data_IF_414956774047
#
_entry.id   IF_414956774047
#
_cell.length_a   1.000
_cell.length_b   1.000
_cell.length_c   1.000
_cell.angle_alpha   90.00
_cell.angle_beta   90.00
_cell.angle_gamma   90.00
#
_symmetry.space_group_name_H-M   'P 1'
#
loop_
_entity.id
_entity.type
_entity.pdbx_description
1 polymer ?
#
# COMPACT_ATOMS: atom_id res chain seq x y z
N UNK A 1 28.63 -2.75 -6.76
CA UNK A 1 28.35 -2.06 -5.51
C UNK A 1 26.89 -3.20 -5.54
N UNK A 2 26.28 -3.40 -4.80
CA UNK A 2 25.13 -4.19 -3.98
C UNK A 2 24.78 -3.44 -2.77
N UNK A 3 23.08 -3.66 -2.83
CA UNK A 3 22.61 -3.07 -1.78
C UNK A 3 21.82 -4.43 -1.36
N UNK A 4 21.22 -4.55 0.46
CA UNK A 4 20.41 -5.33 0.46
C UNK A 4 19.45 -5.02 1.15
N UNK A 5 18.15 -5.33 1.12
CA UNK A 5 17.11 -4.99 2.00
C UNK A 5 16.53 -6.04 2.91
N UNK A 6 16.12 -6.23 3.91
CA UNK A 6 15.37 -7.03 5.08
C UNK A 6 14.23 -6.37 5.11
N UNK A 7 13.00 -7.09 4.66
CA UNK A 7 11.70 -7.04 4.84
C UNK A 7 10.76 -8.07 6.31
N UNK A 8 10.41 -7.43 7.26
CA UNK A 8 9.70 -8.56 7.83
C UNK A 8 8.50 -7.99 8.43
N UNK A 9 7.82 -8.93 8.98
CA UNK A 9 6.64 -8.18 9.37
C UNK A 9 6.60 -8.42 10.98
N UNK A 10 8.01 -9.22 12.03
CA UNK A 10 7.77 -9.09 13.17
C UNK A 10 9.20 -8.87 13.04
N UNK A 11 9.73 -7.86 14.66
CA UNK A 11 10.92 -7.45 14.39
C UNK A 11 11.47 -8.84 15.39
N UNK A 12 10.84 -9.80 15.95
CA UNK A 12 11.33 -10.60 16.89
C UNK A 12 12.41 -11.63 15.77
N UNK A 13 12.13 -12.30 14.78
CA UNK A 13 12.51 -12.52 13.06
C UNK A 13 13.86 -12.16 13.14
N UNK A 14 13.87 -11.44 13.33
CA UNK A 14 15.73 -10.40 13.09
C UNK A 14 16.32 -10.09 14.37
N UNK A 15 15.56 -10.34 15.76
CA UNK A 15 16.22 -10.10 16.72
C UNK A 15 16.57 -11.67 17.65
N UNK A 16 15.91 -12.98 17.23
CA UNK A 16 16.33 -13.97 17.47
C UNK A 16 17.22 -14.53 16.77
N UNK A 17 18.30 -14.04 15.70
CA UNK A 17 19.11 -14.52 15.81
C UNK A 17 20.37 -13.44 16.00
N UNK A 18 21.42 -13.94 16.94
CA UNK A 18 21.81 -12.65 17.38
C UNK A 18 23.00 -12.00 16.57
N UNK A 19 23.77 -13.15 15.49
CA UNK A 19 24.23 -12.60 14.19
C UNK A 19 23.59 -11.61 13.29
N UNK A 20 22.50 -12.20 13.00
CA UNK A 20 21.57 -10.88 12.44
C UNK A 20 21.17 -10.01 12.35
N UNK A 21 20.93 -9.60 14.18
CA UNK A 21 20.47 -8.48 14.97
C UNK A 21 22.02 -7.70 14.54
N UNK A 22 22.57 -7.84 14.94
CA UNK A 22 24.30 -6.85 14.94
C UNK A 22 24.37 -6.43 13.52
N UNK A 23 24.52 -7.78 12.41
CA UNK A 23 24.74 -7.29 11.05
C UNK A 23 24.07 -6.40 10.66
N UNK A 24 22.20 -6.55 10.66
CA UNK A 24 21.50 -5.89 10.07
C UNK A 24 21.41 -4.58 10.21
N UNK A 25 21.19 -4.85 11.66
CA UNK A 25 20.45 -3.13 12.61
C UNK A 25 22.01 -2.13 12.78
N UNK A 26 22.83 -2.53 12.72
CA UNK A 26 24.39 -1.96 12.88
C UNK A 26 24.79 -1.68 11.60
N UNK A 27 24.49 -1.87 10.43
CA UNK A 27 24.71 -1.25 8.84
C UNK A 27 23.81 -1.44 8.09
N UNK A 28 22.64 -1.06 8.45
CA UNK A 28 21.67 -0.51 7.76
C UNK A 28 21.15 0.63 7.92
N UNK A 29 21.59 1.54 6.43
CA UNK A 29 21.48 3.11 6.15
C UNK A 29 20.14 3.63 6.73
N UNK A 30 19.02 2.63 5.84
CA UNK A 30 18.04 3.21 6.24
C UNK A 30 17.00 2.43 6.97
N UNK A 31 16.05 2.95 7.64
CA UNK A 31 15.07 2.15 8.41
C UNK A 31 13.70 2.33 7.71
N UNK A 32 13.10 1.81 7.13
CA UNK A 32 11.60 1.97 7.46
C UNK A 32 10.15 1.34 8.14
N UNK A 33 9.67 2.09 8.97
CA UNK A 33 8.12 1.42 9.66
C UNK A 33 7.49 2.08 9.07
N UNK A 34 6.09 0.70 9.05
CA UNK A 34 5.11 0.82 8.64
C UNK A 34 4.39 1.37 9.72
N UNK A 35 3.00 1.35 10.32
CA UNK A 35 2.46 1.26 10.94
C UNK A 35 2.22 0.00 12.31
N UNK A 36 3.24 0.98 13.55
CA UNK A 36 3.28 0.04 14.54
C UNK A 36 2.16 0.30 15.57
N UNK A 37 1.28 0.40 15.44
CA UNK A 37 -0.06 0.70 16.84
C UNK A 37 -0.28 -0.36 17.01
N UNK A 38 -0.12 -1.32 16.88
CA UNK A 38 -0.26 -3.09 17.28
C UNK A 38 0.99 -3.40 18.34
N UNK A 39 1.93 -2.81 18.41
CA UNK A 39 3.21 -3.10 19.58
C UNK A 39 3.43 -1.78 20.09
N UNK A 40 2.41 -0.85 20.57
CA UNK A 40 2.97 0.18 21.42
C UNK A 40 3.15 -0.19 22.46
N UNK A 41 2.59 -1.31 23.08
CA UNK A 41 3.32 -1.75 24.86
C UNK A 41 4.46 -2.08 24.57
N UNK A 42 5.18 -2.59 23.56
CA UNK A 42 6.31 -3.45 23.29
C UNK A 42 7.31 -2.60 22.61
N UNK A 43 6.77 -1.24 22.21
CA UNK A 43 7.67 -0.57 20.96
C UNK A 43 9.24 -0.10 21.80
N UNK A 44 9.16 -0.28 23.22
CA UNK A 44 10.60 0.02 23.88
C UNK A 44 11.54 -0.82 23.31
N UNK A 45 11.21 -1.90 23.13
CA UNK A 45 12.24 -3.33 22.81
C UNK A 45 12.65 -2.90 21.27
N UNK A 46 11.99 -2.09 20.11
CA UNK A 46 11.90 -2.12 19.10
C UNK A 46 12.92 -0.54 18.60
N UNK A 47 12.15 0.44 19.84
CA UNK A 47 13.17 1.86 20.07
C UNK A 47 14.31 1.45 20.24
N UNK A 48 14.93 0.52 21.19
CA UNK A 48 16.25 0.10 22.00
C UNK A 48 17.10 -0.65 20.61
N UNK A 49 16.76 -1.57 19.95
CA UNK A 49 17.26 -2.08 18.65
C UNK A 49 17.58 -1.54 17.55
N UNK A 50 16.17 0.04 16.95
CA UNK A 50 16.72 0.35 16.33
C UNK A 50 17.43 1.55 16.24
N UNK A 51 17.84 2.07 17.32
CA UNK A 51 18.46 3.13 18.03
C UNK A 51 17.55 4.24 17.64
N UNK A 52 15.88 4.41 18.30
CA UNK A 52 14.75 5.33 17.67
C UNK A 52 14.92 5.99 18.85
N UNK A 53 15.13 7.45 18.60
CA UNK A 53 14.55 8.42 19.73
C UNK A 53 13.21 8.74 20.13
N UNK A 54 13.25 9.44 21.10
CA UNK A 54 11.87 9.65 21.67
C UNK A 54 10.84 10.47 20.35
N UNK A 55 11.24 11.61 20.03
CA UNK A 55 11.15 12.34 18.82
C UNK A 55 10.24 11.28 17.78
N UNK A 56 11.17 10.15 17.17
CA UNK A 56 11.28 9.17 15.85
C UNK A 56 10.08 8.52 16.77
N UNK A 57 10.17 8.03 17.78
CA UNK A 57 8.69 7.16 18.31
C UNK A 57 7.98 8.01 18.01
N UNK A 58 7.28 9.65 18.53
CA UNK A 58 6.11 10.29 18.34
C UNK A 58 6.03 10.47 16.89
N UNK A 59 6.76 10.40 16.18
CA UNK A 59 6.25 10.18 14.74
C UNK A 59 5.76 8.81 13.84
N UNK A 60 6.37 7.94 14.40
CA UNK A 60 5.71 6.63 14.40
C UNK A 60 4.92 6.72 14.37
N UNK A 61 4.44 6.62 15.72
CA UNK A 61 2.61 6.66 16.42
C UNK A 61 1.99 7.79 15.87
N UNK A 62 2.20 8.36 14.89
CA UNK A 62 1.33 9.45 14.03
C UNK A 62 0.71 8.46 12.75
N UNK A 63 1.45 7.30 12.04
CA UNK A 63 1.20 6.61 11.36
C UNK A 63 0.24 6.80 10.62
N UNK A 64 -0.57 7.00 10.04
CA UNK A 64 -2.05 6.63 9.03
C UNK A 64 -2.85 7.20 10.29
N UNK A 65 -2.55 8.18 10.75
CA UNK A 65 -3.71 9.18 11.87
C UNK A 65 -4.09 10.59 11.04
N UNK A 66 -3.96 10.82 9.81
CA UNK A 66 -4.59 11.43 9.23
C UNK A 66 -5.94 11.26 8.58
N UNK A 67 -7.23 11.99 9.16
CA UNK A 67 -7.72 12.13 9.42
C UNK A 67 -8.75 12.77 7.43
N UNK A 68 -7.93 13.80 7.00
CA UNK A 68 -8.16 14.33 5.71
C UNK A 68 -7.18 13.52 4.74
N UNK A 69 -7.83 12.57 3.98
CA UNK A 69 -7.58 11.80 2.60
C UNK A 69 -8.38 11.99 1.60
N UNK A 70 -8.92 13.12 1.74
CA UNK A 70 -10.05 13.10 0.97
C UNK A 70 -9.41 12.77 -0.54
N UNK A 71 -10.24 11.96 -1.68
CA UNK A 71 -10.04 11.84 -3.01
C UNK A 71 -8.66 10.45 -2.89
N UNK A 72 -8.20 10.52 -1.82
CA UNK A 72 -6.68 9.63 -1.56
C UNK A 72 -6.77 8.17 -0.99
N UNK A 73 -7.81 7.38 -1.50
CA UNK A 73 -8.02 6.06 -1.29
C UNK A 73 -6.52 4.93 -0.82
N UNK A 74 -5.16 5.26 -1.83
CA UNK A 74 -4.29 4.66 -1.79
C UNK A 74 -3.06 5.31 -1.25
N UNK A 75 -3.26 6.66 -0.41
CA UNK A 75 -2.57 6.99 0.49
C UNK A 75 -1.88 6.46 1.55
N UNK A 76 -1.03 6.32 1.94
CA UNK A 76 -0.31 5.39 3.28
C UNK A 76 0.68 6.64 4.16
N UNK A 77 1.09 5.53 5.48
CA UNK A 77 2.17 6.97 5.42
C UNK A 77 3.34 5.83 5.82
N UNK A 78 4.80 6.13 5.79
CA UNK A 78 5.15 5.33 6.18
C UNK A 78 6.50 6.09 6.89
N UNK A 79 7.25 5.97 7.94
CA UNK A 79 8.13 6.53 8.88
C UNK A 79 9.38 5.96 8.23
N UNK A 80 10.27 6.83 7.61
CA UNK A 80 11.59 6.69 6.82
C UNK A 80 12.46 7.14 7.38
N UNK A 81 13.52 6.99 8.24
CA UNK A 81 14.95 7.31 8.81
C UNK A 81 16.02 7.03 8.14
N UNK A 82 16.87 7.67 8.09
CA UNK A 82 18.40 7.66 7.10
C UNK A 82 19.74 8.35 8.34
N UNK A 83 20.09 7.86 8.94
CA UNK A 83 20.91 7.82 9.89
C UNK A 83 20.06 8.92 11.15
N UNK A 84 20.48 9.92 11.25
CA UNK A 84 20.10 10.69 12.62
C UNK A 84 18.74 11.55 11.85
N UNK A 85 18.17 11.45 10.52
CA UNK A 85 17.31 11.92 10.21
C UNK A 85 16.12 11.37 10.09
N UNK A 86 14.81 11.64 10.48
CA UNK A 86 14.08 10.27 11.14
C UNK A 86 12.56 11.46 10.20
N UNK A 87 11.69 11.23 9.34
CA UNK A 87 10.22 11.44 9.22
C UNK A 87 9.31 11.04 8.71
N UNK A 88 7.62 11.14 8.69
CA UNK A 88 6.52 10.61 8.22
C UNK A 88 6.46 11.13 6.72
N UNK A 89 6.77 9.87 6.12
CA UNK A 89 5.89 10.33 4.45
C UNK A 89 4.63 9.71 4.21
N UNK A 90 3.99 10.56 3.07
CA UNK A 90 2.92 10.00 2.41
C UNK A 90 3.35 9.00 1.29
N UNK A 91 2.76 7.86 1.34
CA UNK A 91 3.50 7.07 0.15
C UNK A 91 1.93 6.92 -0.81
N UNK A 92 1.75 7.56 -2.41
CA UNK A 92 0.51 7.14 -2.89
C UNK A 92 0.70 6.46 -4.05
N UNK A 93 0.13 5.54 -4.49
CA UNK A 93 -0.04 4.34 -5.31
C UNK A 93 -0.77 4.80 -6.33
N UNK A 94 -0.70 4.37 -7.63
CA UNK A 94 -1.50 4.52 -8.97
C UNK A 94 -2.05 3.18 -8.66
N UNK A 95 -3.60 2.94 -9.24
CA UNK A 95 -4.84 2.10 -9.03
C UNK A 95 -3.61 1.06 -10.19
N UNK A 96 -2.99 1.27 -10.99
CA UNK A 96 -3.04 0.06 -11.84
C UNK A 96 -1.69 -0.36 -11.28
N UNK A 97 -0.64 0.21 -10.37
CA UNK A 97 0.22 -0.25 -9.49
C UNK A 97 -0.32 -1.37 -8.27
N UNK A 98 -0.76 -1.02 -7.63
CA UNK A 98 -2.18 -1.34 -6.63
C UNK A 98 -2.54 -2.86 -7.05
N UNK A 99 -3.25 -2.96 -8.64
CA UNK A 99 -3.82 -4.20 -9.19
C UNK A 99 -2.80 -4.78 -9.17
N UNK A 100 -1.37 -4.94 -9.75
CA UNK A 100 -0.73 -5.17 -9.84
C UNK A 100 0.01 -6.46 -8.66
N UNK A 101 -0.17 -5.95 -7.97
CA UNK A 101 0.46 -6.50 -6.58
C UNK A 101 -0.99 -7.27 -5.39
N UNK A 102 -1.93 -7.00 -5.78
CA UNK A 102 -3.16 -6.85 -5.06
C UNK A 102 -3.30 -8.64 -4.86
N UNK A 103 -3.47 -9.03 -3.54
CA UNK A 103 -3.94 -10.55 -3.41
C UNK A 103 -5.55 -10.44 -3.10
N UNK A 104 -6.12 -9.65 -2.75
CA UNK A 104 -7.66 -9.55 -2.44
C UNK A 104 -8.24 -10.55 -3.83
N UNK A 105 -9.40 -11.86 -3.06
CA UNK A 105 -9.66 -13.08 -4.61
C UNK A 105 -10.81 -12.21 -4.97
N UNK A 106 -11.57 -11.17 -4.71
CA UNK A 106 -12.44 -10.27 -5.64
C UNK A 106 -12.03 -10.03 -6.64
N UNK A 107 -10.98 -8.86 -6.37
CA UNK A 107 -10.03 -8.11 -7.49
C UNK A 107 -9.48 -9.24 -8.05
N UNK A 108 -8.77 -10.15 -7.99
CA UNK A 108 -8.37 -11.70 -8.71
C UNK A 108 -9.52 -11.93 -9.86
N UNK A 109 -10.59 -12.41 -9.21
CA UNK A 109 -11.78 -12.77 -9.85
C UNK A 109 -12.13 -11.74 -11.10
N UNK A 110 -12.44 -10.51 -10.13
CA UNK A 110 -12.61 -9.54 -11.80
C UNK A 110 -11.91 -9.46 -12.74
N UNK A 111 -10.23 -9.38 -12.16
CA UNK A 111 -9.50 -9.27 -13.45
C UNK A 111 -9.19 -10.41 -14.21
N UNK A 112 -9.57 -11.74 -14.31
CA UNK A 112 -10.22 -12.79 -15.25
C UNK A 112 -10.70 -12.55 -15.71
N UNK A 113 -12.11 -11.84 -15.49
CA UNK A 113 -13.02 -11.45 -15.98
C UNK A 113 -13.03 -10.47 -17.23
N UNK A 114 -12.22 -9.42 -16.98
CA UNK A 114 -11.33 -8.34 -17.67
C UNK A 114 -10.94 -9.07 -18.92
N UNK A 115 -9.56 -10.50 -18.64
CA UNK A 115 -8.74 -10.64 -19.49
C UNK A 115 -9.17 -11.49 -20.07
N UNK A 116 -10.61 -12.47 -19.96
CA UNK A 116 -11.39 -13.11 -20.62
C UNK A 116 -12.42 -12.74 -21.55
N UNK A 117 -12.83 -11.62 -21.22
CA UNK A 117 -13.71 -10.91 -21.97
C UNK A 117 -13.37 -9.83 -23.22
N UNK A 118 -11.88 -9.48 -22.70
CA UNK A 118 -11.50 -7.97 -23.90
C UNK A 118 -10.23 -9.33 -24.83
N UNK A 119 -10.17 -10.28 -24.36
CA UNK A 119 -9.52 -11.28 -25.08
C UNK A 119 -7.94 -10.62 -25.00
N UNK A 120 -7.63 -10.16 -23.87
CA UNK A 120 -6.10 -9.52 -23.91
C UNK A 120 -4.94 -9.95 -22.76
N UNK A 121 -4.11 -9.37 -22.71
CA UNK A 121 -3.18 -10.28 -21.94
C UNK A 121 -3.25 -9.04 -20.19
N UNK A 122 -2.56 -9.35 -18.99
CA UNK A 122 -2.74 -8.87 -17.74
C UNK A 122 -2.97 -7.67 -17.74
N UNK A 123 -1.91 -6.97 -18.30
CA UNK A 123 -1.46 -5.48 -17.89
C UNK A 123 -2.78 -4.45 -18.66
N UNK A 124 -2.85 -5.20 -19.97
CA UNK A 124 -4.54 -4.21 -20.48
C UNK A 124 -5.77 -4.71 -19.33
N UNK A 125 -5.72 -5.64 -18.96
CA UNK A 125 -6.86 -6.38 -18.37
C UNK A 125 -6.92 -5.41 -17.06
N UNK A 126 -5.40 -4.63 -16.15
CA UNK A 126 -5.66 -4.07 -15.43
C UNK A 126 -6.01 -2.44 -15.92
N UNK A 127 -5.46 -2.29 -16.83
CA UNK A 127 -5.82 -0.76 -17.28
C UNK A 127 -6.88 -0.20 -17.45
N UNK A 128 -7.82 -1.65 -18.44
CA UNK A 128 -9.24 -1.86 -18.19
C UNK A 128 -10.35 -1.78 -17.16
N UNK A 129 -9.95 -2.17 -16.47
CA UNK A 129 -10.23 -2.50 -15.21
C UNK A 129 -10.41 -1.23 -14.31
N UNK A 130 -8.99 -0.62 -14.17
CA UNK A 130 -8.71 0.80 -13.50
C UNK A 130 -9.48 1.87 -14.40
N UNK A 131 -9.15 1.82 -15.32
CA UNK A 131 -10.26 2.97 -16.17
C UNK A 131 -11.64 2.66 -15.97
N UNK A 132 -12.44 1.81 -15.59
CA UNK A 132 -14.05 1.58 -15.51
C UNK A 132 -14.04 2.27 -14.08
N UNK A 133 -13.13 1.45 -13.47
CA UNK A 133 -13.16 1.91 -11.65
C UNK A 133 -13.53 3.18 -11.35
N UNK A 134 -12.67 4.28 -12.12
CA UNK A 134 -12.55 5.56 -12.01
C UNK A 134 -13.57 5.88 -12.90
N UNK A 135 -14.49 5.55 -13.57
CA UNK A 135 -15.63 5.83 -14.44
C UNK A 135 -16.54 5.60 -13.69
N UNK A 136 -16.36 4.93 -12.20
CA UNK A 136 -17.60 4.63 -11.76
C UNK A 136 -18.18 5.19 -10.27
N UNK A 137 -17.19 6.07 -10.20
CA UNK A 137 -16.78 6.57 -9.35
C UNK A 137 -17.41 6.24 -7.55
N UNK A 138 -16.76 5.02 -7.91
CA UNK A 138 -16.53 4.15 -6.48
C UNK A 138 -15.45 4.45 -6.40
N UNK A 139 -14.73 4.14 -4.66
CA UNK A 139 -13.71 5.13 -3.88
C UNK A 139 -12.68 4.24 -4.13
N UNK A 140 -13.36 2.57 -3.54
CA UNK A 140 -12.45 1.54 -3.34
C UNK A 140 -12.54 0.56 -4.18
N UNK A 141 -11.71 -0.45 -4.42
CA UNK A 141 -11.71 -1.23 -5.64
C UNK A 141 -12.08 -2.52 -5.15
N UNK A 142 -12.40 -2.76 -3.88
CA UNK A 142 -12.89 -4.13 -3.76
C UNK A 142 -14.83 -4.19 -3.59
N UNK A 143 -15.26 -3.15 -3.82
CA UNK A 143 -16.77 -2.91 -3.86
C UNK A 143 -16.50 -2.85 -5.35
N UNK A 144 -16.07 -2.15 -6.02
CA UNK A 144 -15.61 -2.43 -7.49
C UNK A 144 -15.87 -4.10 -8.42
N UNK A 145 -14.56 -4.64 -7.72
CA UNK A 145 -14.63 -6.03 -7.90
C UNK A 145 -15.80 -6.71 -7.44
N UNK A 146 -16.55 -6.52 -6.33
CA UNK A 146 -17.49 -7.42 -6.03
C UNK A 146 -19.02 -7.27 -6.90
N UNK A 147 -18.63 -5.98 -7.30
CA UNK A 147 -19.65 -5.24 -8.40
C UNK A 147 -19.98 -6.31 -9.69
N UNK A 148 -18.43 -5.86 -10.11
CA UNK A 148 -18.16 -6.66 -11.54
C UNK A 148 -18.21 -8.22 -11.60
N UNK A 149 -18.22 -9.12 -10.51
CA UNK A 149 -18.33 -10.38 -10.16
C UNK A 149 -19.58 -10.36 -10.34
N UNK A 150 -20.72 -9.66 -9.56
CA UNK A 150 -21.92 -10.02 -9.43
C UNK A 150 -22.65 -9.84 -11.22
N UNK A 151 -21.75 -9.18 -11.67
CA UNK A 151 -22.85 -8.88 -13.00
C UNK A 151 -22.46 -9.88 -14.22
N UNK A 152 -21.11 -10.51 -13.82
CA UNK A 152 -20.52 -11.32 -14.64
C UNK A 152 -19.83 -11.09 -15.75
N UNK A 153 -20.05 -9.40 -16.09
CA UNK A 153 -19.71 -8.82 -17.33
C UNK A 153 -18.24 -7.60 -16.83
N UNK A 154 -17.54 -7.54 -17.81
CA UNK A 154 -16.81 -6.16 -18.02
C UNK A 154 -17.92 -5.23 -17.91
N UNK A 155 -17.90 -4.03 -17.40
CA UNK A 155 -18.55 -3.03 -17.00
C UNK A 155 -18.60 -1.76 -18.42
N UNK A 156 -17.24 -1.62 -19.26
CA UNK A 156 -16.87 -1.14 -19.82
C UNK A 156 -17.83 0.46 -19.96
N UNK A 157 -17.32 0.99 -18.79
CA UNK A 157 -17.74 2.63 -18.69
C UNK A 157 -17.38 3.29 -20.00
N UNK A 158 -18.31 3.89 -20.23
CA UNK A 158 -17.80 5.55 -21.06
C UNK A 158 -17.76 6.59 -20.07
N UNK A 159 -16.94 7.38 -20.23
CA UNK A 159 -16.77 9.03 -19.76
C UNK A 159 -18.02 9.49 -19.97
N UNK A 160 -18.54 10.33 -18.71
CA UNK A 160 -19.85 11.03 -19.02
C UNK A 160 -19.53 12.34 -20.03
N UNK A 161 -20.15 12.66 -21.06
CA UNK A 161 -19.97 13.73 -22.14
C UNK A 161 -20.66 14.95 -21.10
N UNK A 162 -19.34 15.68 -21.25
CA UNK A 162 -19.14 16.97 -20.44
C UNK A 162 -21.01 18.22 -20.64
N UNK A 163 -21.45 17.40 -21.86
CA UNK A 163 -22.88 17.95 -22.30
C UNK A 163 -24.26 17.26 -21.57
N UNK A 164 -24.03 16.31 -20.61
CA UNK A 164 -25.17 16.09 -20.19
C UNK A 164 -25.76 16.66 -18.72
N UNK A 165 -25.02 18.11 -18.19
CA UNK A 165 -25.04 18.33 -17.26
C UNK A 165 -25.95 19.57 -16.94
N UNK A 166 -26.48 19.78 -18.49
CA UNK A 166 -27.47 21.17 -19.12
C UNK A 166 -28.79 20.92 -19.58
N UNK A 167 -29.13 19.78 -19.47
CA UNK A 167 -30.67 19.14 -19.91
C UNK A 167 -31.52 18.97 -18.32
#
# INVERSE_FOLDING_TARGET
WASVGVVTQEIQDIVGSPIVKEAIINNSDVVMLLDQSKFRERFDEIKAILGLTDVDCKKIFTINRLENKEGRSFFREVFIRRGSVGGVFGVEEPHECYMTYTTERAEKEALKLYKKELQCDHQHAIEAYCRDWELSGITKSLPFAQKVNQTGHVLNLKPKRKFDEYM
#
